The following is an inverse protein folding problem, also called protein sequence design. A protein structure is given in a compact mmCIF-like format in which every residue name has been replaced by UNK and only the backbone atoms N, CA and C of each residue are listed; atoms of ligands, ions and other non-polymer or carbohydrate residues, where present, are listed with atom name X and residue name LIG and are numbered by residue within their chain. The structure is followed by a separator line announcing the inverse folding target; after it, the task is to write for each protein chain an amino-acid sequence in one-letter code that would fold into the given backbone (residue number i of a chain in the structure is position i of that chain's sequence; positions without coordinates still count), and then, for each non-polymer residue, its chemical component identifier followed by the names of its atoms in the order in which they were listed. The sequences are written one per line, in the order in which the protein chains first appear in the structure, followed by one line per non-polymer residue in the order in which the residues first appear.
data_IF_661685004377
#
_entry.id   IF_661685004377
#
_cell.length_a   1.000
_cell.length_b   1.000
_cell.length_c   1.000
_cell.angle_alpha   90.00
_cell.angle_beta   90.00
_cell.angle_gamma   90.00
#
_symmetry.space_group_name_H-M   'P 1'
#
loop_
_entity.id
_entity.type
_entity.pdbx_description
1 polymer ?
#
# COMPACT_ATOMS: atom_id res chain seq x y z
N UNK A 1 12.11 8.35 14.07
CA UNK A 1 11.80 7.17 13.53
C UNK A 1 11.24 5.99 13.56
N UNK A 2 10.50 5.17 13.12
CA UNK A 2 10.53 3.51 13.85
C UNK A 2 10.41 2.76 12.97
N UNK A 3 11.26 2.20 13.10
CA UNK A 3 12.15 0.83 11.60
C UNK A 3 11.60 -0.62 12.51
N UNK A 4 10.80 -1.63 12.31
CA UNK A 4 10.59 -2.16 12.99
C UNK A 4 11.05 -3.59 11.77
N UNK A 5 11.76 -4.63 12.27
CA UNK A 5 12.62 -5.39 11.40
C UNK A 5 12.43 -6.80 12.00
N UNK A 6 12.80 -7.32 10.98
CA UNK A 6 12.46 -9.08 11.46
C UNK A 6 13.39 -9.75 10.37
N UNK A 7 14.85 -10.59 9.73
CA UNK A 7 15.40 -11.02 9.43
C UNK A 7 15.58 -9.78 7.79
N UNK A 8 15.89 -8.71 8.10
CA UNK A 8 16.23 -8.00 6.71
C UNK A 8 17.80 -7.61 6.51
N UNK A 9 18.55 -8.59 7.00
CA UNK A 9 20.34 -8.27 6.98
C UNK A 9 20.45 -7.46 5.59
N UNK A 10 19.80 -8.12 4.40
CA UNK A 10 19.98 -7.37 3.08
C UNK A 10 19.64 -5.91 2.90
N UNK A 11 18.94 -5.33 3.60
CA UNK A 11 17.93 -4.28 3.43
C UNK A 11 18.24 -2.73 4.27
N UNK A 12 18.23 -3.40 5.59
CA UNK A 12 18.18 -2.65 6.99
C UNK A 12 19.25 -1.58 6.83
N UNK A 13 20.64 -1.65 6.27
CA UNK A 13 21.25 -0.42 6.05
C UNK A 13 21.60 0.25 5.18
N UNK A 14 20.27 0.10 3.85
CA UNK A 14 19.98 0.77 3.41
C UNK A 14 19.25 2.01 3.46
N UNK A 15 18.03 1.08 4.05
CA UNK A 15 17.15 1.75 5.18
C UNK A 15 16.98 2.68 5.89
N UNK A 16 18.07 2.38 6.94
CA UNK A 16 18.69 3.43 8.25
C UNK A 16 19.50 4.72 7.50
N UNK A 17 20.28 4.50 6.23
CA UNK A 17 20.66 5.57 5.07
C UNK A 17 19.89 6.30 4.87
N UNK A 18 18.73 5.91 4.22
CA UNK A 18 18.00 6.87 3.69
C UNK A 18 17.48 7.84 4.44
N UNK A 19 17.02 7.55 5.92
CA UNK A 19 16.29 8.60 6.54
C UNK A 19 17.77 9.06 7.37
N UNK A 20 18.73 8.81 7.56
CA UNK A 20 19.91 9.81 7.79
C UNK A 20 20.28 10.85 6.99
N UNK A 21 20.34 10.29 5.39
CA UNK A 21 20.23 11.46 4.48
C UNK A 21 18.94 12.23 4.42
N UNK A 22 17.87 12.57 5.06
CA UNK A 22 16.94 13.59 5.10
C UNK A 22 17.41 14.92 5.53
N UNK A 23 16.80 15.59 4.60
CA UNK A 23 16.47 17.24 4.66
C UNK A 23 16.03 17.66 6.02
N UNK A 24 15.35 16.91 6.65
CA UNK A 24 14.85 16.72 7.66
C UNK A 24 15.83 16.84 9.28
N UNK A 25 16.45 17.68 9.89
CA UNK A 25 17.15 17.19 10.85
C UNK A 25 17.02 17.10 12.29
N UNK A 26 16.06 17.21 12.46
CA UNK A 26 15.49 17.16 14.43
C UNK A 26 14.65 15.97 13.75
N UNK A 27 15.83 14.96 14.03
CA UNK A 27 14.93 13.31 14.01
C UNK A 27 16.40 12.86 14.54
N UNK A 28 15.46 11.48 15.15
CA UNK A 28 15.89 10.36 15.51
C UNK A 28 15.50 8.97 15.00
N UNK A 29 16.65 7.63 14.97
CA UNK A 29 15.91 6.07 13.69
C UNK A 29 16.20 5.43 15.33
N UNK A 30 14.79 4.92 15.53
CA UNK A 30 14.22 3.80 16.44
C UNK A 30 14.31 2.33 15.68
N UNK A 31 15.45 1.79 15.28
CA UNK A 31 15.04 0.41 14.93
C UNK A 31 14.86 -0.87 16.01
N UNK A 32 13.56 -1.55 15.77
CA UNK A 32 12.92 -2.46 16.86
C UNK A 32 13.48 -3.78 15.73
N UNK A 33 13.91 -4.91 16.46
CA UNK A 33 14.49 -5.89 16.28
C UNK A 33 13.78 -6.99 16.53
N UNK A 34 12.35 -7.89 15.51
CA UNK A 34 11.64 -8.22 16.44
C UNK A 34 12.09 -9.80 16.33
N UNK A 35 13.40 -10.11 16.95
CA UNK A 35 13.59 -10.84 17.53
C UNK A 35 14.24 -11.89 15.89
N UNK A 36 15.12 -11.38 15.28
CA UNK A 36 15.88 -11.79 14.07
C UNK A 36 16.42 -13.30 14.04
N UNK A 37 16.55 -13.90 13.08
CA UNK A 37 17.98 -15.49 13.00
C UNK A 37 18.82 -15.20 12.63
N UNK A 38 18.84 -13.77 11.16
CA UNK A 38 20.18 -13.61 10.75
C UNK A 38 20.82 -12.26 11.32
N UNK A 39 21.48 -11.81 10.39
CA UNK A 39 22.71 -10.97 10.97
C UNK A 39 21.98 -9.42 10.99
N UNK A 40 20.67 -8.68 11.09
CA UNK A 40 19.83 -7.91 11.26
C UNK A 40 20.48 -7.13 11.82
N UNK A 41 20.60 -7.22 13.39
CA UNK A 41 21.42 -6.22 14.09
C UNK A 41 22.44 -6.18 14.21
N UNK A 42 23.53 -7.49 13.74
CA UNK A 42 24.65 -7.18 14.16
C UNK A 42 25.13 -6.39 12.75
N UNK A 43 24.91 -6.03 11.32
CA UNK A 43 25.09 -5.29 10.16
C UNK A 43 24.60 -3.81 10.96
N UNK A 44 23.35 -3.64 10.87
CA UNK A 44 23.00 -2.54 11.47
C UNK A 44 23.75 -1.70 12.39
N UNK A 45 23.85 -2.45 13.77
CA UNK A 45 24.84 -1.91 15.12
C UNK A 45 26.16 -1.99 14.30
N UNK A 46 27.01 -2.56 13.25
CA UNK A 46 28.46 -2.09 12.39
C UNK A 46 28.18 -0.88 11.95
N UNK A 47 27.01 -0.77 10.86
CA UNK A 47 27.08 0.13 9.46
C UNK A 47 27.39 1.70 10.52
N UNK A 48 26.02 1.84 11.58
CA UNK A 48 25.51 2.77 12.05
C UNK A 48 26.41 3.06 13.53
N UNK A 49 27.59 2.54 14.41
CA UNK A 49 28.11 2.30 15.28
C UNK A 49 28.71 3.76 16.04
N UNK A 50 28.91 4.93 15.15
CA UNK A 50 29.05 6.45 15.31
C UNK A 50 27.73 7.15 15.45
N UNK A 51 26.57 6.73 14.52
CA UNK A 51 24.98 7.23 15.13
C UNK A 51 24.75 6.64 16.31
N UNK A 52 24.80 5.66 16.53
CA UNK A 52 24.49 4.63 17.85
C UNK A 52 24.97 5.61 18.98
N UNK A 53 26.64 5.59 18.83
CA UNK A 53 27.39 6.50 20.28
C UNK A 53 26.89 8.13 20.83
N UNK A 54 26.80 8.57 19.05
CA UNK A 54 25.72 10.05 19.18
C UNK A 54 24.42 9.87 19.37
N UNK A 55 23.93 8.66 19.39
CA UNK A 55 22.22 9.04 20.17
C UNK A 55 21.51 8.76 19.03
N UNK A 56 21.72 8.97 17.79
CA UNK A 56 21.24 9.51 16.43
C UNK A 56 20.23 8.27 15.90
N UNK A 57 20.61 6.95 16.42
CA UNK A 57 20.21 5.75 15.82
C UNK A 57 20.56 4.91 17.48
N UNK A 58 19.06 4.31 17.85
CA UNK A 58 18.71 3.28 18.47
C UNK A 58 18.07 1.84 17.76
N UNK A 59 18.97 1.26 18.40
CA UNK A 59 18.39 -0.38 18.19
C UNK A 59 18.26 -1.14 19.07
N UNK A 60 16.66 -2.00 19.41
CA UNK A 60 16.65 -2.68 20.50
C UNK A 60 16.09 -3.73 19.73
N UNK A 61 16.08 -4.80 20.36
CA UNK A 61 15.92 -6.38 20.43
C UNK A 61 14.78 -7.08 21.08
N UNK A 62 13.94 -7.63 20.63
CA UNK A 62 12.95 -8.55 21.95
C UNK A 62 12.20 -9.75 20.85
N UNK A 63 11.90 -10.54 21.66
CA UNK A 63 11.54 -11.76 21.49
C UNK A 63 10.54 -11.32 20.51
N UNK A 64 10.42 -12.70 19.39
CA UNK A 64 9.76 -12.39 17.75
C UNK A 64 7.79 -12.11 18.27
N UNK A 65 7.49 -10.80 18.02
CA UNK A 65 5.77 -11.09 18.62
C UNK A 65 5.20 -10.25 17.57
N UNK A 66 5.85 -10.27 15.62
CA UNK A 66 5.26 -9.34 15.31
C UNK A 66 5.10 -8.11 15.13
N UNK A 67 5.05 -7.34 13.75
CA UNK A 67 5.09 -6.18 13.57
C UNK A 67 4.41 -5.27 14.48
N UNK A 68 3.31 -5.63 14.64
CA UNK A 68 2.01 -4.41 15.38
C UNK A 68 2.94 -4.73 17.05
N UNK A 69 3.60 -5.66 17.47
CA UNK A 69 4.01 -6.09 18.37
C UNK A 69 5.71 -4.86 18.87
N UNK A 70 6.51 -5.47 18.12
CA UNK A 70 7.47 -4.01 17.57
C UNK A 70 7.50 -2.75 17.50
N UNK A 71 6.33 -2.41 16.42
CA UNK A 71 5.74 -0.79 16.77
C UNK A 71 5.52 -0.74 18.16
N UNK A 72 4.28 -1.19 18.82
CA UNK A 72 3.95 -0.90 19.99
C UNK A 72 5.24 -0.85 21.09
N UNK A 73 6.16 -1.40 20.98
CA UNK A 73 7.61 -1.92 22.24
C UNK A 73 7.95 -0.62 21.89
N UNK A 74 7.78 0.26 20.50
CA UNK A 74 9.07 1.28 20.35
C UNK A 74 8.00 2.68 20.91
N UNK A 75 6.58 2.48 20.27
CA UNK A 75 5.70 3.40 21.03
C UNK A 75 5.53 3.47 22.64
N UNK A 76 5.72 2.78 23.63
CA UNK A 76 6.09 3.02 24.97
C UNK A 76 6.75 3.68 25.43
N UNK A 77 7.79 3.70 24.46
CA UNK A 77 8.83 4.58 24.72
C UNK A 77 9.01 5.49 24.18
N UNK A 78 8.38 6.59 23.11
CA UNK A 78 7.88 7.87 22.49
C UNK A 78 7.94 8.65 23.66
N UNK A 79 8.82 9.41 23.66
CA UNK A 79 8.40 10.96 24.61
C UNK A 79 7.76 11.86 23.09
N UNK A 80 7.84 11.72 21.55
CA UNK A 80 8.31 12.94 20.63
C UNK A 80 6.57 12.52 20.35
N UNK A 81 5.99 14.21 20.22
CA UNK A 81 4.49 14.48 19.73
C UNK A 81 4.29 13.62 18.66
N UNK A 82 5.19 13.60 17.38
CA UNK A 82 4.77 12.54 16.06
C UNK A 82 5.79 11.95 15.89
N UNK A 83 6.15 10.67 15.56
CA UNK A 83 7.01 9.73 14.64
C UNK A 83 6.32 9.51 13.59
N UNK A 84 7.72 8.82 12.79
CA UNK A 84 7.44 8.70 10.96
C UNK A 84 7.52 7.07 11.40
N UNK A 85 6.54 6.33 11.10
CA UNK A 85 6.82 4.82 10.65
C UNK A 85 7.24 4.21 9.58
N UNK A 86 8.53 3.38 9.30
CA UNK A 86 8.37 3.22 7.82
C UNK A 86 8.99 1.49 7.85
N UNK A 87 8.56 0.47 6.78
CA UNK A 87 9.30 -0.68 6.76
C UNK A 87 10.68 -1.20 6.31
N UNK A 88 11.01 -1.93 7.11
CA UNK A 88 12.70 -2.17 6.94
C UNK A 88 13.33 -2.18 5.66
N UNK A 89 12.43 -2.27 4.42
CA UNK A 89 12.77 -2.35 3.16
C UNK A 89 12.93 -1.61 2.45
N UNK A 90 12.41 -0.55 2.83
CA UNK A 90 11.39 1.12 2.55
C UNK A 90 12.77 1.49 2.34
N UNK A 91 12.98 2.53 1.17
CA UNK A 91 13.55 3.78 0.89
C UNK A 91 13.00 5.20 0.86
N UNK A 92 12.97 6.16 1.76
CA UNK A 92 12.83 7.21 1.41
C UNK A 92 13.45 8.68 0.60
N UNK A 93 12.24 9.30 -0.04
CA UNK A 93 13.79 10.41 -0.38
C UNK A 93 13.79 11.28 0.71
N UNK A 94 15.10 12.10 0.46
CA UNK A 94 15.20 13.14 1.27
C UNK A 94 14.54 14.22 1.63
N UNK A 95 13.59 14.76 0.97
CA UNK A 95 12.37 15.70 1.19
C UNK A 95 11.22 14.66 1.98
N UNK A 96 11.12 13.50 2.22
CA UNK A 96 9.94 13.43 1.98
C UNK A 96 9.63 13.66 3.97
N UNK A 97 9.94 13.49 4.38
CA UNK A 97 9.95 13.84 6.25
C UNK A 97 10.08 15.36 6.64
N UNK A 98 10.49 16.61 5.44
CA UNK A 98 10.10 17.57 5.75
C UNK A 98 8.75 18.01 4.83
N UNK A 99 8.10 17.02 4.16
CA UNK A 99 7.00 17.32 3.56
C UNK A 99 6.03 17.16 4.35
N UNK A 100 6.00 15.66 5.40
CA UNK A 100 5.10 15.21 6.22
C UNK A 100 4.78 16.29 7.23
N UNK A 101 5.75 16.42 8.22
CA UNK A 101 5.64 17.29 9.48
C UNK A 101 4.81 18.46 9.66
N UNK A 102 4.88 19.73 8.44
CA UNK A 102 4.09 20.68 8.85
C UNK A 102 2.91 20.49 8.44
N UNK A 103 2.09 19.25 7.86
CA UNK A 103 0.42 19.29 7.99
C UNK A 103 0.27 18.98 9.84
N UNK A 104 1.56 18.50 10.78
CA UNK A 104 0.57 18.50 11.66
C UNK A 104 0.52 20.15 12.67
N UNK A 105 1.06 20.73 11.83
CA UNK A 105 0.31 21.90 12.82
C UNK A 105 -0.65 22.13 12.59
N UNK A 106 -1.83 21.28 11.92
CA UNK A 106 -3.22 21.36 11.87
C UNK A 106 -3.46 20.20 13.60
N UNK A 107 -3.79 20.84 14.50
CA UNK A 107 -4.36 19.77 15.74
C UNK A 107 -5.51 18.66 15.60
N UNK A 108 -5.76 18.96 13.97
CA UNK A 108 -7.13 17.91 14.10
C UNK A 108 -6.75 16.90 12.99
N UNK A 109 -4.87 16.83 13.16
CA UNK A 109 -4.52 15.94 12.09
C UNK A 109 -4.30 14.70 12.71
N UNK A 110 -4.12 13.12 12.68
CA UNK A 110 -4.13 12.14 14.00
C UNK A 110 -2.54 11.18 12.98
N UNK A 111 -3.26 11.33 11.78
CA UNK A 111 -1.94 10.83 10.73
C UNK A 111 -2.13 11.16 9.44
N UNK A 112 -0.65 11.23 8.66
CA UNK A 112 -0.58 11.40 7.69
C UNK A 112 0.14 9.92 6.57
N UNK A 113 -0.50 9.97 5.42
CA UNK A 113 0.15 8.89 4.94
C UNK A 113 1.00 9.55 4.23
N UNK A 114 2.27 8.99 3.60
CA UNK A 114 3.22 9.14 2.53
C UNK A 114 3.12 8.51 1.41
N UNK A 115 3.32 8.84 -0.19
CA UNK A 115 3.38 8.73 -0.98
C UNK A 115 4.69 6.97 -1.79
N UNK A 116 3.91 5.33 -1.27
CA UNK A 116 4.52 4.52 -1.51
C UNK A 116 4.83 4.12 -2.95
N UNK A 117 6.00 4.23 -3.65
CA UNK A 117 6.10 3.29 -4.95
C UNK A 117 7.03 1.71 -4.91
N UNK A 118 7.09 1.55 -6.10
CA UNK A 118 7.67 0.00 -6.19
C UNK A 118 8.57 0.36 -7.02
N UNK A 119 9.78 0.22 -5.44
CA UNK A 119 11.63 0.64 -6.04
C UNK A 119 12.17 -0.39 -7.00
N UNK A 120 11.88 -1.63 -7.14
CA UNK A 120 12.64 -3.09 -7.67
C UNK A 120 12.20 -2.73 -9.19
N UNK A 121 11.96 -2.32 -9.63
CA UNK A 121 11.02 -2.45 -11.57
C UNK A 121 11.90 -3.36 -12.29
N UNK A 122 11.91 -4.84 -11.63
CA UNK A 122 13.26 -5.63 -12.75
C UNK A 122 12.34 -7.01 -13.43
N UNK A 123 10.96 -6.75 -13.24
CA UNK A 123 10.14 -7.68 -14.24
C UNK A 123 8.93 -6.90 -14.43
N UNK A 124 7.55 -8.23 -15.54
CA UNK A 124 6.73 -8.00 -15.51
C UNK A 124 5.98 -7.69 -14.55
N UNK A 125 5.92 -8.64 -13.57
CA UNK A 125 5.23 -8.55 -11.88
C UNK A 125 5.06 -7.09 -11.65
N UNK A 126 6.82 -6.79 -11.24
CA UNK A 126 6.69 -5.40 -10.51
C UNK A 126 6.07 -3.97 -11.54
N UNK A 127 6.57 -4.06 -12.65
CA UNK A 127 6.00 -3.30 -13.67
C UNK A 127 4.70 -3.17 -13.06
N UNK A 128 3.55 -4.26 -13.35
CA UNK A 128 2.36 -4.51 -12.88
C UNK A 128 1.62 -3.96 -11.89
N UNK A 129 2.62 -4.05 -10.87
CA UNK A 129 2.43 -3.04 -9.31
C UNK A 129 2.57 -1.97 -9.22
N UNK A 130 3.78 -1.75 -9.93
CA UNK A 130 4.02 -0.13 -10.18
C UNK A 130 2.84 0.96 -10.39
N UNK A 131 2.43 0.05 -11.87
CA UNK A 131 1.10 0.77 -12.56
C UNK A 131 0.11 0.77 -11.41
N UNK A 132 -0.20 -0.10 -11.04
CA UNK A 132 -1.63 -0.28 -9.84
C UNK A 132 -1.13 0.71 -8.38
N UNK A 133 0.20 0.89 -8.13
CA UNK A 133 0.66 1.60 -6.63
C UNK A 133 -0.04 3.07 -7.78
N UNK A 134 0.26 3.49 -9.00
CA UNK A 134 -0.54 4.66 -9.06
C UNK A 134 -1.60 4.93 -9.70
N UNK A 135 -2.26 3.94 -10.18
CA UNK A 135 -3.61 4.32 -10.39
C UNK A 135 -4.67 3.66 -10.03
N UNK A 136 -3.94 3.11 -8.87
CA UNK A 136 -5.41 2.55 -7.31
C UNK A 136 -5.07 2.97 -6.28
N UNK A 137 -3.69 2.65 -5.69
CA UNK A 137 -3.58 2.94 -4.14
C UNK A 137 -3.31 4.77 -4.23
N UNK A 138 -2.56 5.35 -4.96
CA UNK A 138 -2.35 6.57 -4.82
C UNK A 138 -3.40 7.62 -5.18
N UNK A 139 -3.83 7.14 -6.47
CA UNK A 139 -4.97 7.75 -6.96
C UNK A 139 -6.17 7.60 -5.96
N UNK A 140 -6.68 6.56 -5.41
CA UNK A 140 -7.29 6.11 -4.19
C UNK A 140 -7.64 7.46 -2.97
N UNK A 141 -5.98 7.51 -2.72
CA UNK A 141 -5.79 7.91 -1.96
C UNK A 141 -5.86 9.96 -1.22
N UNK A 142 -5.58 10.41 -2.91
CA UNK A 142 -5.73 11.69 -3.83
C UNK A 142 -7.78 11.78 -3.28
N UNK A 143 -7.94 11.07 -3.84
CA UNK A 143 -9.38 10.81 -3.91
C UNK A 143 -10.18 11.13 -2.28
N UNK A 144 -9.53 9.89 -1.36
CA UNK A 144 -9.88 10.57 -0.11
C UNK A 144 -9.60 11.31 0.88
N UNK A 145 -8.29 11.82 0.39
CA UNK A 145 -7.85 13.04 1.02
C UNK A 145 -9.01 14.50 1.07
N UNK A 146 -9.73 14.36 -0.43
CA UNK A 146 -10.33 15.66 -0.54
C UNK A 146 -11.77 15.29 0.98
N UNK A 147 -11.42 14.27 1.31
CA UNK A 147 -12.55 14.11 2.62
C UNK A 147 -12.27 14.22 4.20
N UNK A 148 -10.83 14.08 3.89
CA UNK A 148 -9.77 13.96 4.92
C UNK A 148 -10.32 12.43 5.84
N UNK A 149 -10.31 11.36 4.93
CA UNK A 149 -10.86 10.21 5.16
C UNK A 149 -9.75 8.92 4.66
N UNK A 150 -8.39 9.26 4.59
CA UNK A 150 -7.58 7.89 4.18
C UNK A 150 -7.14 7.19 4.57
N UNK A 151 -7.68 5.68 4.31
CA UNK A 151 -8.60 4.21 4.82
C UNK A 151 -7.26 3.95 5.54
N UNK A 152 -5.96 4.12 4.64
CA UNK A 152 -4.73 3.33 5.07
C UNK A 152 -3.39 4.34 4.99
N UNK A 153 -2.95 4.40 6.13
CA UNK A 153 -1.56 5.11 6.54
C UNK A 153 -0.20 3.85 6.35
N UNK A 154 0.03 4.12 4.98
CA UNK A 154 0.68 2.60 4.74
C UNK A 154 2.57 2.24 5.68
N UNK A 155 2.84 1.12 6.02
CA UNK A 155 3.51 0.74 6.29
C UNK A 155 4.88 1.50 5.58
N UNK A 156 4.75 1.28 4.60
CA UNK A 156 6.14 1.98 3.60
C UNK A 156 6.72 3.51 4.14
N UNK A 157 5.58 4.19 4.40
CA UNK A 157 5.56 5.98 5.02
C UNK A 157 4.51 5.93 5.34
N UNK A 158 4.72 6.73 6.93
CA UNK A 158 3.32 7.27 7.40
C UNK A 158 3.50 7.79 8.67
N UNK A 159 3.07 8.88 8.60
CA UNK A 159 3.42 9.91 9.98
C UNK A 159 2.09 9.93 10.80
N UNK A 160 2.54 10.01 12.07
CA UNK A 160 1.37 9.77 13.16
C UNK A 160 1.50 10.57 14.41
N UNK A 161 0.74 11.07 15.10
CA UNK A 161 0.41 11.92 16.51
C UNK A 161 0.35 10.82 17.48
N UNK A 162 1.62 11.05 18.28
CA UNK A 162 1.82 9.96 19.58
C UNK A 162 0.69 9.51 20.44
N UNK A 163 0.22 10.63 20.88
CA UNK A 163 -1.31 11.06 21.73
C UNK A 163 -2.46 9.96 21.02
N UNK A 164 -2.94 10.27 19.94
CA UNK A 164 -4.20 9.62 19.47
C UNK A 164 -3.85 8.14 19.50
N UNK A 165 -2.49 7.90 18.60
CA UNK A 165 -2.15 6.22 18.66
C UNK A 165 -1.73 5.72 20.36
N UNK A 166 -1.23 6.37 21.12
CA UNK A 166 -1.38 5.92 22.17
C UNK A 166 -2.95 5.45 22.94
N UNK A 167 -3.96 6.71 22.69
CA UNK A 167 -4.87 6.53 22.97
C UNK A 167 -6.48 5.53 22.74
N UNK A 168 -5.25 5.50 21.55
CA UNK A 168 -5.99 3.72 20.45
C UNK A 168 -5.59 2.26 20.76
N UNK A 169 -4.16 2.21 22.16
CA UNK A 169 -4.22 1.76 22.74
C UNK A 169 -2.85 0.88 21.68
N UNK A 170 -2.46 1.53 20.66
CA UNK A 170 -1.48 1.45 19.92
C UNK A 170 -1.43 0.36 18.45
N UNK A 171 -0.58 -0.04 17.93
CA UNK A 171 -1.07 -0.43 17.15
C UNK A 171 -1.80 -1.96 17.25
N UNK A 172 -2.52 -2.43 16.23
CA UNK A 172 -3.86 -3.98 17.09
C UNK A 172 -3.01 -4.89 16.36
N UNK A 173 -2.88 -6.04 17.49
CA UNK A 173 -2.36 -6.72 17.04
C UNK A 173 -2.89 -7.87 16.99
N UNK A 174 -4.23 -7.74 16.82
CA UNK A 174 -5.60 -8.84 16.59
C UNK A 174 -6.08 -8.56 15.05
N UNK A 175 -5.43 -8.29 14.16
CA UNK A 175 -5.81 -8.00 12.57
C UNK A 175 -4.68 -8.47 11.91
N UNK A 176 -4.62 -8.46 10.45
CA UNK A 176 -3.64 -9.13 9.51
C UNK A 176 -2.95 -7.20 9.25
N UNK A 177 -3.94 -6.76 9.03
CA UNK A 177 -2.91 -5.28 8.31
C UNK A 177 -3.15 -4.48 9.96
N UNK A 178 -2.39 -3.98 10.65
CA UNK A 178 -2.12 -3.38 11.86
C UNK A 178 -2.60 -1.85 11.64
N UNK A 179 -2.11 -0.90 10.48
CA UNK A 179 -1.83 -0.15 9.52
C UNK A 179 -3.14 0.57 9.36
N UNK A 180 -4.29 -0.26 8.66
CA UNK A 180 -5.74 -0.11 7.97
C UNK A 180 -6.21 0.30 9.34
N UNK A 181 -5.88 -1.10 10.41
CA UNK A 181 -6.97 -1.01 11.56
C UNK A 181 -6.32 0.46 12.46
N UNK A 182 -5.51 0.51 12.46
CA UNK A 182 -4.60 1.63 13.10
C UNK A 182 -5.47 3.02 12.42
N UNK A 183 -5.67 3.12 11.68
CA UNK A 183 -5.73 4.07 10.21
C UNK A 183 -7.04 4.37 11.19
N UNK A 184 -8.08 3.53 10.73
CA UNK A 184 -9.64 3.76 10.82
C UNK A 184 -10.12 3.42 12.46
N UNK A 185 -9.14 3.42 13.43
CA UNK A 185 -9.30 3.85 14.97
C UNK A 185 -8.58 5.44 15.18
N UNK A 186 -7.79 5.98 14.58
CA UNK A 186 -7.73 7.29 14.49
C UNK A 186 -8.75 8.32 14.06
N UNK A 187 -9.18 7.78 13.22
CA UNK A 187 -10.64 7.84 12.00
C UNK A 187 -12.14 8.53 13.32
N UNK A 188 -12.01 6.89 13.61
CA UNK A 188 -13.38 6.83 14.99
C UNK A 188 -13.21 7.83 16.35
N UNK A 189 -12.00 7.98 16.23
CA UNK A 189 -11.44 9.27 17.53
C UNK A 189 -11.70 10.58 16.91
N UNK A 190 -12.27 10.59 15.39
CA UNK A 190 -12.65 12.08 15.04
C UNK A 190 -11.22 12.77 14.42
N UNK A 191 -10.48 12.44 14.36
CA UNK A 191 -9.01 12.99 13.67
C UNK A 191 -9.24 12.53 11.86
N UNK A 192 -8.48 13.52 11.62
CA UNK A 192 -8.10 13.83 10.14
C UNK A 192 -7.35 12.67 9.94
N UNK A 193 -7.56 12.30 8.47
CA UNK A 193 -6.04 11.15 7.81
C UNK A 193 -6.23 11.46 6.48
N UNK A 194 -4.66 12.20 6.65
CA UNK A 194 -4.55 13.14 5.05
C UNK A 194 -3.86 12.41 4.37
N UNK A 195 -3.47 12.76 2.98
CA UNK A 195 -2.33 12.21 1.99
C UNK A 195 -1.36 13.30 1.83
N UNK A 196 0.17 12.81 1.75
CA UNK A 196 0.72 13.82 0.95
C UNK A 196 1.78 13.03 -0.04
N UNK A 197 1.28 13.64 -1.05
CA UNK A 197 1.72 12.77 -2.50
C UNK A 197 3.05 12.97 -2.70
N UNK A 198 4.30 14.30 -2.31
CA UNK A 198 5.37 14.87 -2.38
C UNK A 198 6.50 13.91 -1.40
N UNK A 199 5.75 13.10 -0.78
CA UNK A 199 6.41 12.69 0.35
C UNK A 199 6.83 11.23 0.22
N UNK A 200 7.55 11.23 -0.80
CA UNK A 200 8.05 9.62 -1.44
C UNK A 200 8.78 8.48 -0.81
N UNK A 201 8.33 7.23 -1.15
CA UNK A 201 9.11 6.43 -0.19
C UNK A 201 9.29 5.23 -1.11
N UNK A 202 9.84 4.26 -1.38
CA UNK A 202 10.51 2.94 -2.06
C UNK A 202 10.60 1.88 -1.59
N UNK A 203 9.45 0.92 -1.97
CA UNK A 203 9.34 -0.44 -1.02
C UNK A 203 9.40 -1.28 -2.38
N UNK A 204 9.98 -2.53 -1.83
CA UNK A 204 10.08 -3.87 -2.83
C UNK A 204 9.00 -4.88 -2.92
N UNK A 205 8.16 -4.60 -4.40
CA UNK A 205 7.95 -5.49 -4.91
C UNK A 205 7.99 -6.87 -4.76
N UNK A 206 6.90 -7.97 -4.19
CA UNK A 206 7.18 -8.94 -4.72
C UNK A 206 7.39 -8.96 -6.37
N UNK A 207 8.24 -9.92 -6.75
CA UNK A 207 8.96 -10.52 -8.30
C UNK A 207 7.93 -11.36 -9.00
N UNK A 208 7.12 -12.39 -8.01
CA UNK A 208 6.81 -13.67 -8.91
C UNK A 208 5.21 -13.22 -8.04
N UNK A 209 4.19 -14.03 -8.98
CA UNK A 209 2.75 -14.23 -8.43
C UNK A 209 2.48 -14.92 -7.29
N UNK A 210 3.28 -16.03 -6.81
CA UNK A 210 3.21 -16.45 -5.58
C UNK A 210 3.24 -15.33 -4.50
N UNK A 211 4.85 -15.08 -4.36
CA UNK A 211 4.65 -14.18 -3.36
C UNK A 211 3.42 -12.77 -3.54
N UNK A 212 3.28 -12.05 -5.05
CA UNK A 212 2.34 -11.25 -5.15
C UNK A 212 0.83 -11.65 -4.07
N UNK A 213 0.20 -13.04 -5.00
CA UNK A 213 -0.76 -13.46 -4.12
C UNK A 213 -0.53 -13.26 -2.93
N UNK A 214 0.27 -13.72 -2.09
CA UNK A 214 0.60 -14.25 -0.62
C UNK A 214 0.46 -12.52 0.22
N UNK A 215 0.94 -11.37 -0.66
CA UNK A 215 0.68 -10.13 0.26
C UNK A 215 -0.63 -9.55 -0.26
N UNK A 216 -1.24 -9.55 -1.66
CA UNK A 216 -2.44 -9.52 -1.52
C UNK A 216 -3.34 -10.35 -0.79
N UNK A 217 -3.54 -11.00 -0.11
CA UNK A 217 -4.42 -11.85 0.50
C UNK A 217 -4.21 -11.29 2.00
N UNK A 218 -2.89 -11.03 2.29
CA UNK A 218 -2.92 -10.65 3.55
C UNK A 218 -3.66 -8.52 3.82
N UNK A 219 -3.37 -8.02 2.68
CA UNK A 219 -4.18 -7.06 2.56
C UNK A 219 -5.58 -6.89 2.55
N UNK A 220 -5.88 -7.93 1.52
CA UNK A 220 -8.07 -7.79 1.37
C UNK A 220 -7.90 -8.79 2.74
N UNK A 221 -7.56 -9.54 3.34
CA UNK A 221 -7.97 -10.00 4.74
C UNK A 221 -7.76 -9.16 5.65
N UNK A 222 -6.95 -8.31 5.84
CA UNK A 222 -6.83 -7.79 7.16
C UNK A 222 -7.95 -6.24 6.69
N UNK A 223 -7.74 -6.25 5.59
CA UNK A 223 -8.97 -5.31 5.29
C UNK A 223 -10.45 -5.20 5.91
N UNK A 224 -10.51 -6.31 5.20
CA UNK A 224 -11.83 -7.16 5.55
C UNK A 224 -11.84 -6.89 7.18
N UNK A 225 -11.32 -7.74 8.13
CA UNK A 225 -10.91 -7.74 9.45
C UNK A 225 -11.71 -6.41 10.11
N UNK A 226 -10.49 -5.17 9.67
CA UNK A 226 -10.80 -3.95 10.08
C UNK A 226 -11.92 -2.91 9.47
N UNK A 227 -12.17 -3.48 8.27
CA UNK A 227 -13.63 -3.04 8.13
C UNK A 227 -15.01 -3.88 9.12
N UNK A 228 -14.65 -5.09 8.99
CA UNK A 228 -15.56 -5.99 9.97
C UNK A 228 -15.68 -5.35 11.29
N UNK A 229 -13.97 -5.12 12.34
CA UNK A 229 -14.03 -4.62 13.61
C UNK A 229 -14.75 -3.00 13.72
N UNK A 230 -14.63 -2.26 12.57
CA UNK A 230 -15.06 -0.48 12.44
C UNK A 230 -16.62 -0.41 11.84
N UNK A 231 -17.14 -1.71 12.02
CA UNK A 231 -18.77 -1.12 11.08
C UNK A 231 -19.61 -0.64 11.91
N UNK A 232 -19.27 -0.43 12.60
CA UNK A 232 -19.97 0.66 13.38
C UNK A 232 -20.26 2.13 13.13
N UNK A 233 -19.20 2.23 12.42
CA UNK A 233 -18.59 3.67 11.86
C UNK A 233 -19.92 3.96 10.91
N UNK A 234 -20.32 3.37 9.69
CA UNK A 234 -20.95 3.34 9.09
C UNK A 234 -22.44 4.42 8.99
N UNK A 235 -22.14 4.33 10.85
CA UNK A 235 -23.63 4.81 11.60
C UNK A 235 -23.01 6.02 12.33
N UNK A 236 -22.12 6.22 13.12
CA UNK A 236 -21.17 6.85 13.73
C UNK A 236 -20.71 7.80 13.32
N UNK A 237 -20.07 7.25 12.28
CA UNK A 237 -18.75 8.23 11.60
C UNK A 237 -19.28 8.98 10.11
N UNK A 238 -19.95 9.99 9.92
CA UNK A 238 -19.99 10.42 8.87
C UNK A 238 -19.14 10.00 8.14
N UNK A 239 -18.12 10.64 8.24
CA UNK A 239 -17.28 10.81 6.59
C UNK A 239 -16.69 9.74 6.34
N UNK A 240 -16.82 8.80 7.90
CA UNK A 240 -15.68 7.53 7.39
C UNK A 240 -17.08 6.27 6.95
N UNK A 241 -18.30 6.85 7.47
CA UNK A 241 -19.45 5.83 6.77
C UNK A 241 -20.05 6.03 5.42
N UNK A 242 -19.80 7.26 5.15
CA UNK A 242 -20.35 7.67 3.71
C UNK A 242 -19.27 7.77 2.63
N UNK A 243 -17.90 7.88 3.25
CA UNK A 243 -16.56 7.72 1.82
C UNK A 243 -15.92 6.63 2.71
N UNK A 244 -14.96 6.54 3.18
CA UNK A 244 -13.89 5.60 3.48
C UNK A 244 -14.54 3.91 3.63
N UNK A 245 -15.47 3.66 4.54
CA UNK A 245 -15.92 2.32 3.98
C UNK A 245 -16.57 1.51 2.88
N UNK A 246 -17.36 2.91 2.51
CA UNK A 246 -17.93 2.17 1.21
C UNK A 246 -17.24 2.25 0.03
N UNK A 247 -15.79 2.79 0.18
CA UNK A 247 -15.05 3.06 -0.79
C UNK A 247 -14.30 1.69 -1.04
N UNK A 248 -14.03 1.18 0.21
CA UNK A 248 -12.99 -0.22 0.56
C UNK A 248 -14.38 -1.35 0.18
N UNK A 249 -15.38 -1.38 0.37
CA UNK A 249 -16.37 -2.42 0.20
C UNK A 249 -16.50 -2.52 -1.23
N UNK A 250 -16.97 -1.48 -2.02
CA UNK A 250 -17.81 -0.76 -3.65
C UNK A 250 -16.00 -1.75 -4.15
N UNK A 251 -15.05 -0.73 -4.31
CA UNK A 251 -14.07 -0.13 -4.86
C UNK A 251 -13.23 -1.45 -4.82
N UNK A 252 -12.97 -1.77 -3.81
CA UNK A 252 -12.04 -2.79 -3.63
C UNK A 252 -11.95 -4.07 -3.45
N UNK A 253 -13.40 -4.14 -2.64
CA UNK A 253 -13.60 -5.87 -2.51
C UNK A 253 -14.78 -6.31 -3.89
N UNK A 254 -15.76 -5.35 -4.02
CA UNK A 254 -16.87 -5.78 -5.04
C UNK A 254 -16.71 -5.47 -6.31
N UNK A 255 -16.22 -4.79 -6.96
CA UNK A 255 -16.02 -4.22 -8.58
C UNK A 255 -14.93 -5.44 -9.17
N UNK A 256 -13.93 -5.61 -8.19
CA UNK A 256 -12.61 -6.65 -8.51
C UNK A 256 -13.32 -8.05 -8.51
N UNK A 257 -14.13 -8.69 -7.77
CA UNK A 257 -14.90 -9.63 -7.54
C UNK A 257 -15.87 -9.67 -8.94
N UNK A 258 -16.48 -8.81 -9.43
CA UNK A 258 -17.34 -8.76 -10.27
C UNK A 258 -16.89 -8.78 -11.80
N UNK A 259 -15.92 -8.05 -12.01
CA UNK A 259 -15.03 -7.51 -13.02
C UNK A 259 -14.12 -8.97 -13.93
N UNK A 260 -13.94 -10.64 -13.46
CA UNK A 260 -13.94 -11.29 -14.38
C UNK A 260 -15.20 -12.22 -14.96
N UNK A 261 -16.33 -11.46 -14.19
CA UNK A 261 -17.47 -12.32 -14.61
C UNK A 261 -17.93 -11.15 -16.18
N UNK A 262 -17.69 -10.34 -16.11
CA UNK A 262 -17.74 -9.12 -17.19
C UNK A 262 -16.64 -9.66 -18.38
N UNK A 263 -15.73 -9.90 -18.06
CA UNK A 263 -14.87 -10.35 -19.03
C UNK A 263 -14.84 -11.80 -19.68
N UNK A 264 -15.37 -12.62 -18.96
CA UNK A 264 -16.05 -14.17 -19.08
C UNK A 264 -17.33 -13.30 -20.11
N UNK A 265 -18.29 -12.92 -19.78
CA UNK A 265 -19.43 -12.71 -20.37
C UNK A 265 -18.92 -12.38 -21.79
N UNK A 266 -17.88 -11.56 -21.92
CA UNK A 266 -17.73 -10.56 -23.15
C UNK A 266 -16.84 -11.66 -24.21
N UNK A 267 -16.62 -12.47 -23.61
CA UNK A 267 -15.57 -13.85 -24.23
C UNK A 267 -16.32 -14.92 -24.93
N UNK A 268 -17.90 -15.21 -24.08
CA UNK A 268 -18.71 -15.78 -23.88
C UNK A 268 -19.62 -15.09 -25.62
N UNK A 269 -19.52 -13.66 -25.49
CA UNK A 269 -20.68 -13.60 -26.65
C UNK A 269 -20.07 -13.30 -27.91
N UNK A 270 -18.36 -12.99 -27.72
CA UNK A 270 -17.77 -12.83 -28.69
C UNK A 270 -17.81 -14.64 -29.56
N UNK A 271 -17.49 -15.28 -29.21
CA UNK A 271 -17.49 -16.90 -29.43
C UNK A 271 -18.93 -17.39 -30.30
N UNK A 272 -19.71 -17.06 -29.63
CA UNK A 272 -21.66 -17.09 -30.07
C UNK A 272 -21.42 -16.15 -30.93
N UNK A 273 -21.03 -15.14 -31.11
CA UNK A 273 -21.35 -14.13 -32.41
C UNK A 273 -20.56 -14.97 -33.36
N UNK A 274 -19.59 -15.21 -33.37
CA UNK A 274 -18.64 -16.11 -34.10
C UNK A 274 -19.22 -17.44 -35.06
N UNK A 275 -19.83 -17.98 -34.05
CA UNK A 275 -20.83 -19.35 -34.02
C UNK A 275 -21.93 -19.29 -34.73
N UNK A 276 -22.71 -18.00 -34.47
CA UNK A 276 -24.00 -17.95 -35.17
C UNK A 276 -23.59 -16.82 -36.42
N UNK A 277 -22.32 -16.67 -36.77
CA UNK A 277 -22.58 -15.58 -38.21
C UNK A 277 -22.16 -16.98 -38.85
N UNK A 278 -21.33 -17.93 -38.33
CA UNK A 278 -20.74 -19.06 -39.43
C UNK A 278 -21.93 -20.10 -39.64
N UNK A 279 -22.25 -20.21 -38.51
CA UNK A 279 -23.85 -21.63 -38.79
C UNK A 279 -24.99 -21.51 -39.12
N UNK A 280 -25.22 -19.68 -38.84
CA UNK A 280 -26.71 -19.26 -38.85
C UNK A 280 -26.65 -17.86 -39.27
N UNK A 281 -25.73 -17.63 -40.48
CA UNK A 281 -25.76 -16.07 -40.83
C UNK A 281 -26.72 -15.18 -40.88
N UNK A 282 -28.31 -15.87 -41.42
CA UNK A 282 -29.11 -14.94 -41.02
C UNK A 282 -29.63 -14.73 -40.18
N UNK A 283 -29.61 -15.53 -38.61
CA UNK A 283 -30.10 -15.11 -37.12
C UNK A 283 -28.67 -14.73 -36.45
N UNK A 284 -27.50 -14.24 -37.13
CA UNK A 284 -27.03 -13.66 -36.72
C UNK A 284 -27.14 -12.41 -36.30
N UNK A 285 -27.47 -12.19 -34.61
CA UNK A 285 -28.05 -10.53 -34.39
C UNK A 285 -26.54 -10.11 -34.17
N UNK A 286 -26.14 -8.91 -34.87
CA UNK A 286 -24.70 -7.73 -34.53
C UNK A 286 -25.98 -6.99 -33.85
N UNK A 287 -26.96 -6.55 -33.41
CA UNK A 287 -27.05 -5.88 -32.36
C UNK A 287 -27.45 -6.31 -30.70
N UNK A 288 -27.09 -7.62 -30.22
CA UNK A 288 -26.64 -7.97 -29.12
C UNK A 288 -25.29 -8.14 -28.99
N UNK A 289 -24.40 -8.31 -29.85
CA UNK A 289 -22.84 -8.37 -29.75
C UNK A 289 -22.28 -6.59 -30.28
N UNK A 290 -22.93 -5.95 -30.52
CA UNK A 290 -22.87 -4.55 -30.60
C UNK A 290 -23.12 -4.00 -29.16
N UNK A 291 -23.83 -4.16 -28.66
CA UNK A 291 -24.12 -3.87 -27.33
C UNK A 291 -22.88 -4.07 -26.15
N UNK A 292 -22.20 -4.96 -26.25
CA UNK A 292 -21.83 -6.02 -25.30
C UNK A 292 -20.46 -5.30 -25.92
N UNK A 293 -19.99 -5.00 -27.17
CA UNK A 293 -19.07 -4.26 -27.32
C UNK A 293 -18.53 -3.09 -26.79
N UNK A 294 -20.07 -2.27 -26.79
CA UNK A 294 -19.87 -0.46 -26.42
C UNK A 294 -19.94 -0.75 -25.18
N UNK A 295 -20.54 -1.57 -24.23
CA UNK A 295 -20.24 -1.69 -22.72
C UNK A 295 -18.44 -1.71 -22.52
N UNK A 296 -18.15 -3.17 -23.50
CA UNK A 296 -16.69 -3.35 -23.02
C UNK A 296 -15.51 -2.13 -23.81
N UNK A 297 -15.65 -1.87 -24.41
CA UNK A 297 -15.05 -0.67 -25.12
C UNK A 297 -15.34 0.51 -24.01
N UNK A 298 -16.59 0.97 -23.03
CA UNK A 298 -16.46 1.72 -22.51
C UNK A 298 -16.05 1.77 -21.21
N UNK A 299 -15.88 0.83 -20.80
CA UNK A 299 -15.11 0.44 -19.73
C UNK A 299 -13.68 0.48 -19.97
N UNK A 300 -13.17 -0.10 -21.04
CA UNK A 300 -11.66 0.02 -21.29
C UNK A 300 -11.34 1.95 -21.33
N UNK A 301 -12.32 2.57 -22.01
CA UNK A 301 -12.00 4.21 -21.98
C UNK A 301 -11.96 4.71 -20.61
N UNK A 302 -13.22 4.11 -20.05
CA UNK A 302 -13.09 4.66 -18.60
C UNK A 302 -11.79 3.99 -17.94
N UNK A 303 -11.11 2.88 -17.92
CA UNK A 303 -9.91 2.96 -17.33
C UNK A 303 -9.04 3.71 -17.37
N UNK A 304 -8.97 3.70 -19.31
CA UNK A 304 -7.39 4.15 -19.75
C UNK A 304 -7.86 5.78 -19.10
N UNK A 305 -8.72 6.48 -19.19
CA UNK A 305 -8.84 8.13 -18.68
C UNK A 305 -8.79 7.65 -17.49
N UNK A 306 -9.24 6.93 -16.40
CA UNK A 306 -9.03 7.40 -14.80
C UNK A 306 -7.54 7.00 -14.70
N UNK A 307 -6.67 6.14 -15.48
CA UNK A 307 -5.16 6.03 -15.55
C UNK A 307 -4.52 7.49 -15.79
N UNK A 308 -4.93 7.09 -17.00
CA UNK A 308 -4.70 8.64 -17.59
C UNK A 308 -4.42 9.95 -16.35
N UNK A 309 -5.59 10.54 -16.17
CA UNK A 309 -5.06 11.39 -14.83
C UNK A 309 -4.95 10.41 -13.76
N UNK A 310 -4.57 9.64 -13.38
CA UNK A 310 -3.49 9.48 -12.22
C UNK A 310 -2.12 9.69 -12.72
N UNK A 311 -1.81 9.31 -13.61
CA UNK A 311 -0.16 9.59 -14.04
C UNK A 311 0.20 11.28 -14.43
N UNK A 312 -1.13 11.86 -14.67
CA UNK A 312 -0.86 13.23 -15.21
C UNK A 312 -0.55 14.11 -13.41
N UNK A 313 -1.45 13.97 -12.45
CA UNK A 313 -1.48 13.56 -11.12
C UNK A 313 0.12 13.38 -10.19
N UNK A 314 0.48 12.44 -10.81
CA UNK A 314 2.04 11.76 -10.32
C UNK A 314 3.29 12.49 -11.03
N UNK A 315 2.52 13.07 -12.29
CA UNK A 315 4.15 13.85 -13.32
C UNK A 315 4.21 14.87 -11.98
N UNK A 316 3.69 15.35 -11.50
CA UNK A 316 3.79 16.53 -10.71
C UNK A 316 5.21 16.58 -10.13
N UNK A 317 6.02 15.43 -9.70
CA UNK A 317 7.15 15.30 -8.99
C UNK A 317 7.57 15.31 -9.58
N UNK A 318 9.10 15.86 -9.80
CA UNK A 318 10.11 15.10 -10.48
C UNK A 318 10.68 13.84 -10.44
N UNK A 319 10.93 13.40 -9.69
CA UNK A 319 11.41 11.51 -9.22
C UNK A 319 9.80 10.88 -10.30
N UNK A 320 9.14 11.35 -10.62
CA UNK A 320 7.80 10.72 -11.35
C UNK A 320 8.27 10.57 -12.62
N UNK A 321 9.50 11.74 -13.33
CA UNK A 321 9.38 11.84 -14.85
C UNK A 321 9.73 10.33 -15.52
N UNK A 322 9.34 9.95 -16.70
CA UNK A 322 9.51 8.73 -17.04
C UNK A 322 8.85 7.74 -17.19
N UNK A 323 7.44 7.10 -16.11
CA UNK A 323 6.60 6.54 -15.58
C UNK A 323 5.59 6.32 -16.80
N UNK A 324 5.69 7.38 -17.75
CA UNK A 324 4.33 6.88 -18.66
C UNK A 324 4.50 6.35 -19.31
N UNK A 325 5.55 5.59 -20.02
CA UNK A 325 5.92 4.13 -20.64
C UNK A 325 4.99 3.00 -19.81
N UNK A 326 4.81 3.14 -18.52
CA UNK A 326 3.83 2.36 -17.98
C UNK A 326 2.35 2.24 -18.37
N UNK A 327 1.69 2.97 -18.93
CA UNK A 327 0.49 3.22 -19.32
C UNK A 327 0.28 2.45 -20.57
N UNK A 328 1.73 1.54 -21.61
CA UNK A 328 1.29 0.51 -22.28
C UNK A 328 0.96 -0.55 -22.06
N UNK A 329 1.07 -0.50 -20.56
CA UNK A 329 1.03 -2.12 -19.90
C UNK A 329 -0.44 -2.17 -19.00
N UNK A 330 -1.20 -1.16 -19.06
CA UNK A 330 -2.75 -1.34 -18.38
C UNK A 330 -3.34 -1.98 -19.46
N UNK A 331 -3.27 -2.47 -20.87
CA UNK A 331 -4.34 -3.57 -21.23
C UNK A 331 -4.02 -4.99 -21.30
N UNK A 332 -2.39 -4.93 -20.93
CA UNK A 332 -2.27 -6.19 -20.18
C UNK A 332 -2.37 -6.77 -18.68
N UNK A 333 -2.32 -6.01 -18.20
CA UNK A 333 -2.69 -5.99 -16.47
C UNK A 333 -4.27 -6.17 -16.64
N UNK A 334 -4.96 -6.03 -17.52
CA UNK A 334 -6.34 -6.53 -17.36
C UNK A 334 -6.82 -7.88 -17.19
N UNK A 335 -6.01 -8.38 -18.18
CA UNK A 335 -6.16 -10.02 -18.53
C UNK A 335 -5.43 -10.64 -17.54
N UNK A 336 -4.15 -10.49 -17.14
CA UNK A 336 -3.60 -11.30 -16.41
C UNK A 336 -3.54 -11.08 -15.05
N UNK A 337 -3.18 -9.76 -14.35
CA UNK A 337 -3.11 -8.91 -13.42
C UNK A 337 -3.91 -9.25 -12.53
N UNK A 338 -5.09 -8.03 -13.33
CA UNK A 338 -6.31 -8.33 -12.48
C UNK A 338 -7.19 -9.48 -11.94
N UNK A 339 -7.11 -10.70 -12.42
CA UNK A 339 -7.51 -11.80 -12.80
C UNK A 339 -6.46 -12.32 -11.08
N UNK A 340 -5.84 -12.20 -11.29
CA UNK A 340 -5.34 -12.55 -9.60
C UNK A 340 -5.64 -11.83 -8.89
N UNK A 341 -5.89 -10.68 -8.24
CA UNK A 341 -6.77 -10.26 -7.63
C UNK A 341 -8.06 -10.88 -7.57
N UNK A 342 -8.79 -10.78 -8.14
CA UNK A 342 -10.64 -11.59 -8.08
C UNK A 342 -10.29 -12.90 -7.10
N UNK A 343 -9.34 -13.93 -8.22
CA UNK A 343 -8.67 -14.83 -7.41
C UNK A 343 -8.57 -15.05 -5.73
N UNK A 344 -7.51 -13.79 -5.33
CA UNK A 344 -7.26 -13.77 -3.80
C UNK A 344 -8.52 -13.10 -3.01
N UNK A 345 -9.35 -12.26 -3.64
CA UNK A 345 -10.35 -11.89 -3.08
C UNK A 345 -11.60 -12.95 -2.89
N UNK A 346 -11.90 -13.94 -3.56
CA UNK A 346 -12.57 -15.30 -3.41
C UNK A 346 -11.77 -15.98 -2.31
N UNK A 347 -10.48 -16.22 -1.93
CA UNK A 347 -9.99 -16.78 -1.17
C UNK A 347 -9.83 -16.10 0.09
N UNK A 348 -10.06 -14.91 0.12
CA UNK A 348 -10.24 -13.77 1.17
C UNK A 348 -11.33 -13.91 2.17
N UNK A 349 -12.62 -14.02 0.97
CA UNK A 349 -14.25 -14.02 1.56
C UNK A 349 -14.24 -15.76 2.07
N UNK A 350 -14.21 -16.67 1.06
CA UNK A 350 -13.99 -18.33 1.76
C UNK A 350 -13.21 -18.12 3.10
N UNK A 351 -11.65 -17.87 3.77
CA UNK A 351 -11.34 -18.00 4.59
C UNK A 351 -11.78 -17.53 5.63
N UNK A 352 -12.82 -15.88 5.42
CA UNK A 352 -13.42 -15.57 6.58
C UNK A 352 -14.76 -15.97 6.87
N UNK A 353 -15.50 -16.66 5.63
CA UNK A 353 -16.57 -17.45 6.01
C UNK A 353 -16.18 -18.37 6.57
N UNK A 354 -15.06 -19.25 6.73
CA UNK A 354 -14.54 -20.46 7.25
C UNK A 354 -14.25 -20.33 8.54
N UNK A 355 -14.19 -18.85 9.04
CA UNK A 355 -13.64 -18.47 10.79
C UNK A 355 -12.07 -18.89 10.80
N UNK A 356 -11.05 -19.49 9.59
CA UNK A 356 -9.91 -19.71 9.65
C UNK A 356 -9.03 -18.31 10.77
N UNK A 357 -7.96 -19.04 11.39
CA UNK A 357 -6.81 -17.84 11.74
C UNK A 357 -5.80 -18.03 10.47
N UNK A 358 -5.18 -16.78 10.33
CA UNK A 358 -4.24 -16.66 9.36
C UNK A 358 -3.35 -16.87 9.74
N UNK A 359 -1.77 -17.66 9.50
CA UNK A 359 -0.40 -17.81 9.37
C UNK A 359 0.30 -16.86 9.11
N UNK A 360 1.25 -16.20 9.11
CA UNK A 360 2.06 -15.76 8.69
C UNK A 360 3.02 -16.22 8.21
N UNK A 361 3.39 -15.91 6.16
CA UNK A 361 4.36 -16.21 5.55
C UNK A 361 5.29 -14.95 5.77
N UNK A 362 6.31 -14.69 5.69
CA UNK A 362 7.26 -14.50 5.10
C UNK A 362 7.41 -14.32 3.48
N UNK A 363 7.95 -13.25 2.95
CA UNK A 363 7.96 -12.40 1.58
C UNK A 363 9.92 -12.82 1.46
N UNK A 364 10.53 -13.48 0.52
CA UNK A 364 12.07 -13.25 0.31
C UNK A 364 12.16 -11.90 -0.44
N UNK A 365 13.27 -11.15 0.26
CA UNK A 365 14.01 -10.05 -0.05
C UNK A 365 14.56 -10.16 -0.91
N UNK A 366 14.77 -9.19 -2.11
CA UNK A 366 15.69 -9.22 -3.00
C UNK A 366 17.27 -8.44 -2.90
N UNK A 367 17.05 -7.24 -2.02
CA UNK A 367 17.67 -6.39 -2.30
C UNK A 367 17.54 -5.39 -3.71
N UNK A 368 16.75 -5.29 -4.73
CA UNK A 368 16.94 -5.25 -5.79
C UNK A 368 16.21 -3.60 -5.75
N UNK A 369 17.26 -2.83 -5.90
CA UNK A 369 16.23 -1.54 -6.37
C UNK A 369 16.24 -0.95 -8.15
N UNK A 370 16.06 -0.29 -8.77
CA UNK A 370 16.07 0.32 -9.89
C UNK A 370 17.27 1.14 -10.08
N UNK A 371 17.93 1.31 -11.17
CA UNK A 371 18.91 2.71 -11.31
C UNK A 371 18.11 3.89 -10.76
N UNK A 372 16.79 4.34 -11.11
CA UNK A 372 16.29 5.22 -11.22
C UNK A 372 15.95 5.54 -9.59
N UNK A 373 15.40 4.77 -8.67
CA UNK A 373 15.47 4.80 -7.27
C UNK A 373 16.43 4.94 -6.59
N UNK A 374 17.76 4.38 -6.89
CA UNK A 374 19.01 4.49 -6.55
C UNK A 374 19.43 6.22 -6.51
N UNK A 375 19.31 6.42 -7.98
CA UNK A 375 19.51 7.85 -8.21
C UNK A 375 18.61 9.10 -7.55
N UNK A 376 17.45 8.94 -7.04
CA UNK A 376 16.40 9.95 -5.89
C UNK A 376 17.45 9.84 -4.55
N UNK A 377 17.84 8.34 -4.57
CA UNK A 377 18.18 8.28 -2.56
C UNK A 377 19.56 8.77 -2.51
N UNK A 378 20.14 8.97 -3.55
CA UNK A 378 21.76 9.24 -3.53
C UNK A 378 22.02 10.61 -3.99
N UNK A 379 21.46 11.64 -4.46
CA UNK A 379 21.58 12.80 -5.34
C UNK A 379 20.99 13.95 -4.62
N UNK A 380 21.08 13.69 -3.56
CA UNK A 380 20.82 15.27 -1.85
C UNK A 380 21.36 15.25 -1.45
#
# INVERSE_FOLDING_TARGET
MLVPAYNEETVIVRTIRSVLNSDYKNLHVIVIDDGSSDRTVEVATQAYAAEIAAGRVQVFTKPNGGKAAALNYALDRLTEDIYVGIDADTVIATDAISKLIPHFEDPRIGAMAGNAKVGNRVNLWTRWQALEYITSQNFERRALDLFHVVTVVPGAIGAWRTAPVKAAGGYPINTVAEDADLTMNILEQGFRVDYEDRSLAFTEAPIDAKGLMRQRFRWSFGTLQAVWKHRAAFIRNQAMGLFALPNIIVFQMFLPLVSPFIDVMFLYGIVNYLIDRHYHPEAASAASFDKLLVFFLGFLIIDFVTSSVAFSLERRHPANKGDGWLLFHIWLQRFAYRQVFSIVLFKTLKRAIDGKPFNWDKIQRTAKMSKATEAITETS
#
